data_IF_419708685348
#
_entry.id   IF_419708685348
#
_cell.length_a   1.000
_cell.length_b   1.000
_cell.length_c   1.000
_cell.angle_alpha   90.00
_cell.angle_beta   90.00
_cell.angle_gamma   90.00
#
_symmetry.space_group_name_H-M   'P 1'
#
loop_
_entity.id
_entity.type
_entity.pdbx_description
1 polymer ?
#
# COMPACT_ATOMS: atom_id res chain seq x y z
N UNK A 1 17.94 10.42 -0.46
CA UNK A 1 17.31 8.80 0.38
C UNK A 1 16.88 9.58 1.79
N UNK A 2 15.56 9.06 1.84
CA UNK A 2 15.11 9.66 2.89
C UNK A 2 15.92 8.87 4.00
N UNK A 3 16.30 9.36 5.14
CA UNK A 3 16.63 9.06 6.30
C UNK A 3 16.22 7.64 6.81
N UNK A 4 16.56 7.01 8.25
CA UNK A 4 16.14 6.08 8.66
C UNK A 4 14.68 6.33 9.68
N UNK A 5 14.19 7.50 9.94
CA UNK A 5 13.39 8.14 10.67
C UNK A 5 11.86 7.98 9.87
N UNK A 6 12.46 8.60 8.75
CA UNK A 6 11.14 8.79 7.74
C UNK A 6 11.06 7.52 6.83
N UNK A 7 11.90 6.88 6.78
CA UNK A 7 11.30 5.30 6.59
C UNK A 7 10.25 4.79 7.21
N UNK A 8 10.60 4.84 8.71
CA UNK A 8 10.05 4.13 9.49
C UNK A 8 8.66 4.39 9.50
N UNK A 9 8.24 5.64 9.13
CA UNK A 9 7.18 6.35 9.35
C UNK A 9 6.47 6.09 7.94
N UNK A 10 6.83 6.46 6.69
CA UNK A 10 6.05 5.56 5.73
C UNK A 10 5.90 3.99 5.61
N UNK A 11 6.93 2.82 6.47
CA UNK A 11 6.61 2.05 5.96
C UNK A 11 5.06 1.56 7.46
N UNK A 12 4.69 2.25 8.57
CA UNK A 12 3.92 2.40 9.31
C UNK A 12 2.36 2.80 8.32
N UNK A 13 2.66 3.66 7.99
CA UNK A 13 1.34 4.05 6.86
C UNK A 13 1.53 3.52 6.16
N UNK A 14 2.10 2.43 5.18
CA UNK A 14 1.92 1.46 4.14
C UNK A 14 1.25 0.36 4.86
N UNK A 15 1.71 0.12 5.60
CA UNK A 15 0.96 -1.49 6.45
C UNK A 15 -0.02 -1.03 7.28
N UNK A 16 -0.31 -0.29 7.99
CA UNK A 16 -1.97 0.88 7.84
C UNK A 16 -2.75 0.81 6.67
N UNK A 17 -2.38 1.09 5.69
CA UNK A 17 -3.08 0.79 4.27
C UNK A 17 -3.41 -0.13 3.91
N UNK A 18 -2.52 -1.36 3.54
CA UNK A 18 -2.74 -2.89 3.41
C UNK A 18 -3.52 -3.79 4.41
N UNK A 19 -3.52 -3.47 5.87
CA UNK A 19 -4.06 -3.63 6.73
C UNK A 19 -5.37 -3.49 6.43
N UNK A 20 -6.18 -2.05 5.75
CA UNK A 20 -7.20 -2.02 5.48
C UNK A 20 -8.00 -1.97 4.54
N UNK A 21 -6.67 -2.42 3.24
CA UNK A 21 -7.12 -3.51 2.24
C UNK A 21 -7.25 -4.70 2.06
N UNK A 22 -6.75 -5.35 2.78
CA UNK A 22 -7.04 -6.25 3.39
C UNK A 22 -8.30 -7.04 4.38
N UNK A 23 -8.51 -6.15 5.21
CA UNK A 23 -10.28 -6.36 5.62
C UNK A 23 -10.88 -6.28 4.49
N UNK A 24 -10.69 -5.34 3.75
CA UNK A 24 -11.53 -4.89 2.37
C UNK A 24 -11.85 -6.37 1.46
N UNK A 25 -10.98 -7.04 1.56
CA UNK A 25 -10.41 -8.14 0.72
C UNK A 25 -10.22 -6.91 -0.91
N UNK A 26 -9.42 -6.49 -0.68
CA UNK A 26 -8.80 -5.68 -2.12
C UNK A 26 -7.69 -5.66 -1.91
N UNK A 27 -6.64 -6.30 -3.38
CA UNK A 27 -5.75 -6.91 -3.59
C UNK A 27 -5.21 -5.74 -4.32
N UNK A 28 -5.93 -4.97 -5.15
CA UNK A 28 -5.22 -4.29 -6.25
C UNK A 28 -5.68 -3.18 -5.15
N UNK A 29 -4.90 -1.78 -5.27
CA UNK A 29 -4.56 -0.64 -4.49
C UNK A 29 -4.78 0.75 -5.37
N UNK A 30 -4.91 0.08 -6.98
CA UNK A 30 -5.28 1.58 -7.52
C UNK A 30 -6.86 1.30 -8.14
N UNK A 31 -7.52 1.19 -7.86
CA UNK A 31 -8.75 0.53 -8.00
C UNK A 31 -9.60 2.15 -7.25
N UNK A 32 -10.87 2.68 -7.65
CA UNK A 32 -11.70 3.15 -6.74
C UNK A 32 -11.95 2.90 -5.73
N UNK A 33 -12.10 1.34 -5.29
CA UNK A 33 -12.96 0.94 -4.36
C UNK A 33 -12.03 0.67 -2.98
N UNK A 34 -10.43 0.90 -3.53
CA UNK A 34 -9.09 0.70 -2.46
C UNK A 34 -9.72 2.00 -1.79
N UNK A 35 -9.52 3.58 -2.91
CA UNK A 35 -9.56 4.81 -1.91
C UNK A 35 -10.99 4.94 -1.50
N UNK A 36 -12.17 4.19 -1.75
CA UNK A 36 -13.28 4.20 -0.74
C UNK A 36 -12.97 3.62 0.39
N UNK A 37 -12.87 2.58 0.12
CA UNK A 37 -12.93 1.87 1.62
C UNK A 37 -11.90 2.62 2.39
N UNK A 38 -10.08 2.86 2.24
CA UNK A 38 -9.45 3.18 2.79
C UNK A 38 -8.58 4.37 2.43
N UNK A 39 -9.60 5.64 2.19
CA UNK A 39 -9.58 7.30 1.61
C UNK A 39 -8.55 8.05 2.53
N UNK A 40 -8.82 7.83 3.54
CA UNK A 40 -8.04 8.42 4.73
C UNK A 40 -6.45 7.87 4.98
N UNK A 41 -6.25 6.85 5.08
CA UNK A 41 -4.53 5.45 5.01
C UNK A 41 -4.46 6.29 3.46
N UNK A 42 -4.56 6.16 2.72
CA UNK A 42 -4.16 6.20 1.46
C UNK A 42 -3.14 8.02 0.94
N UNK A 43 -4.35 8.43 1.79
CA UNK A 43 -3.61 10.19 1.81
C UNK A 43 -2.83 10.10 2.87
N UNK A 44 -2.58 9.49 4.16
CA UNK A 44 -1.33 9.50 5.01
C UNK A 44 -0.80 8.89 4.44
N UNK A 45 -0.30 7.55 3.47
CA UNK A 45 0.45 7.16 2.99
C UNK A 45 0.84 7.61 1.71
N UNK A 46 0.43 8.17 0.94
CA UNK A 46 1.29 9.19 -0.27
C UNK A 46 1.82 10.53 0.42
N UNK A 47 1.12 11.14 1.59
CA UNK A 47 1.78 12.03 2.76
C UNK A 47 2.88 11.48 3.18
N UNK A 48 3.17 10.23 4.05
CA UNK A 48 4.24 10.10 4.47
C UNK A 48 5.44 9.54 3.57
N UNK A 49 5.29 9.18 2.31
CA UNK A 49 6.10 7.78 1.29
C UNK A 49 6.36 9.20 0.52
N UNK A 50 7.61 8.93 -0.35
CA UNK A 50 7.90 8.98 -1.89
C UNK A 50 6.91 8.61 -2.67
N UNK A 51 6.35 9.42 -3.71
CA UNK A 51 5.29 9.09 -4.34
C UNK A 51 6.02 7.95 -5.69
N UNK A 52 7.61 7.24 -5.95
CA UNK A 52 8.05 6.31 -6.23
C UNK A 52 8.09 5.14 -5.47
N UNK A 53 7.74 5.18 -4.03
CA UNK A 53 7.51 4.54 -2.90
C UNK A 53 6.19 3.46 -3.21
N UNK A 54 5.64 5.18 -3.02
CA UNK A 54 3.78 4.52 -2.68
C UNK A 54 3.51 3.11 -4.24
N UNK A 55 3.85 4.23 -5.16
CA UNK A 55 3.15 3.55 -6.90
C UNK A 55 4.58 1.71 -6.81
N UNK A 56 5.48 1.71 -6.36
CA UNK A 56 6.47 0.73 -6.27
C UNK A 56 5.61 -0.07 -4.73
N UNK A 57 4.95 0.01 -3.89
CA UNK A 57 4.60 -0.76 -3.36
C UNK A 57 2.98 -1.59 -3.52
N UNK A 58 2.43 -0.02 -3.98
CA UNK A 58 1.40 -0.69 -4.68
C UNK A 58 1.17 -1.92 -5.50
N UNK A 59 2.14 -1.93 -6.73
CA UNK A 59 2.27 -2.65 -7.68
C UNK A 59 3.18 -3.96 -7.08
N UNK A 60 3.73 -4.28 -6.19
CA UNK A 60 4.19 -4.73 -5.49
C UNK A 60 3.13 -5.88 -4.72
N UNK A 61 2.21 -5.32 -4.27
CA UNK A 61 1.40 -6.30 -3.75
C UNK A 61 0.48 -6.59 -4.37
N UNK A 62 0.28 -6.51 -6.12
CA UNK A 62 -0.82 -6.67 -7.00
C UNK A 62 0.15 -8.05 -7.43
N UNK A 63 1.48 -7.98 -7.78
CA UNK A 63 2.56 -8.86 -7.99
C UNK A 63 2.66 -10.14 -7.15
N UNK A 64 2.73 -10.00 -6.13
CA UNK A 64 3.30 -10.99 -5.17
C UNK A 64 1.33 -11.27 -5.03
N UNK A 65 0.68 -11.13 -4.84
CA UNK A 65 -0.63 -11.46 -4.76
C UNK A 65 -0.76 -12.35 -6.24
N UNK A 66 -0.67 -12.09 -7.42
CA UNK A 66 -0.71 -13.22 -8.72
C UNK A 66 0.21 -14.25 -8.44
N UNK A 67 1.76 -13.94 -7.93
CA UNK A 67 2.77 -14.81 -7.61
C UNK A 67 2.39 -16.00 -6.70
N UNK A 68 2.23 -15.64 -5.59
CA UNK A 68 0.85 -16.91 -4.53
C UNK A 68 -0.17 -17.51 -5.17
N UNK A 69 -0.97 -16.76 -6.16
CA UNK A 69 -1.88 -17.79 -6.81
C UNK A 69 -1.40 -18.57 -7.86
N UNK A 70 -0.31 -18.09 -8.29
CA UNK A 70 0.22 -18.77 -9.15
C UNK A 70 0.92 -20.49 -8.86
N UNK A 71 1.58 -20.31 -7.34
CA UNK A 71 2.26 -21.20 -6.84
C UNK A 71 1.33 -21.74 -5.73
N UNK A 72 -0.14 -22.10 -5.83
CA UNK A 72 -0.61 -22.83 -5.22
C UNK A 72 -1.24 -23.74 -6.07
#
# INVERSE_FOLDING_TARGET
>A
APDKQARKVCWAARDAYFACLDRANIVDANTPEADKACGELVAQFKASCPSSWVEYFKTRRVLDARQRAMMA
#
